data_IF_342677396714
#
_entry.id   IF_342677396714
#
_cell.length_a   1.000
_cell.length_b   1.000
_cell.length_c   1.000
_cell.angle_alpha   90.00
_cell.angle_beta   90.00
_cell.angle_gamma   90.00
#
_symmetry.space_group_name_H-M   'P 1'
#
loop_
_entity.id
_entity.type
_entity.pdbx_description
1 polymer ?
#
# COMPACT_ATOMS: atom_id res chain seq x y z
N UNK A 1 17.58 13.35 -3.48
CA UNK A 1 16.66 11.95 -3.05
C UNK A 1 15.01 12.47 -4.26
N UNK A 2 14.67 11.60 -4.90
CA UNK A 2 13.84 11.76 -5.30
C UNK A 2 12.42 11.10 -4.76
N UNK A 3 11.24 12.09 -4.67
CA UNK A 3 9.89 11.61 -3.87
C UNK A 3 9.39 9.99 -4.44
N UNK A 4 9.22 10.12 -5.73
CA UNK A 4 8.62 9.27 -6.49
C UNK A 4 7.41 9.75 -6.76
N UNK A 5 6.36 9.21 -7.34
CA UNK A 5 5.00 9.39 -7.85
C UNK A 5 4.20 9.23 -6.20
N UNK A 6 3.53 10.63 -6.24
CA UNK A 6 2.40 10.33 -4.77
C UNK A 6 1.42 9.07 -5.06
N UNK A 7 0.78 9.28 -3.63
CA UNK A 7 -0.28 8.31 -3.19
C UNK A 7 -1.28 8.92 -2.39
N UNK A 8 -2.68 8.20 -2.74
CA UNK A 8 -3.59 8.54 -1.97
C UNK A 8 -4.06 7.25 -1.06
N UNK A 9 -4.77 7.22 0.18
CA UNK A 9 -5.33 6.65 0.67
C UNK A 9 -6.64 6.42 1.11
N UNK A 10 -7.18 5.47 0.82
CA UNK A 10 -8.73 5.39 1.20
C UNK A 10 -8.89 4.66 2.19
N UNK A 11 -9.26 4.48 2.87
CA UNK A 11 -9.85 4.08 4.51
C UNK A 11 -11.06 2.95 4.34
N UNK A 12 -10.94 1.99 4.73
CA UNK A 12 -11.44 1.01 3.85
C UNK A 12 -13.23 1.69 4.58
N UNK A 13 -13.21 2.40 5.95
CA UNK A 13 -14.37 2.83 6.77
C UNK A 13 -14.62 3.92 6.10
N UNK A 14 -15.72 4.29 5.08
CA UNK A 14 -16.25 5.61 4.38
C UNK A 14 -16.35 6.98 4.75
N UNK A 15 -16.71 6.58 6.50
CA UNK A 15 -16.58 8.08 7.28
C UNK A 15 -15.33 8.18 8.04
N UNK A 16 -14.55 8.08 8.37
CA UNK A 16 -12.88 7.78 8.53
C UNK A 16 -12.24 8.81 7.60
N UNK A 17 -11.93 9.97 8.18
CA UNK A 17 -11.64 10.98 8.04
C UNK A 17 -9.78 11.40 7.95
N UNK A 18 -9.41 10.70 8.85
CA UNK A 18 -7.99 10.49 9.37
C UNK A 18 -7.65 9.08 9.15
N UNK A 19 -6.57 8.65 8.29
CA UNK A 19 -5.86 7.26 8.29
C UNK A 19 -5.24 7.17 9.35
N UNK A 20 -5.64 5.91 10.51
CA UNK A 20 -4.77 5.40 11.59
C UNK A 20 -4.17 3.73 11.41
N UNK A 21 -3.60 3.99 12.34
CA UNK A 21 -2.41 2.70 12.27
C UNK A 21 -3.02 1.52 12.48
N UNK A 22 -3.02 0.39 11.91
CA UNK A 22 -3.74 -1.06 11.77
C UNK A 22 -5.25 -1.08 11.15
N UNK A 23 -6.00 -0.13 10.70
CA UNK A 23 -6.45 0.36 10.05
C UNK A 23 -6.39 -0.22 8.23
N UNK A 24 -7.38 -0.98 7.81
CA UNK A 24 -7.28 -1.24 6.42
C UNK A 24 -7.74 0.12 5.47
N UNK A 25 -6.58 0.14 4.39
CA UNK A 25 -6.76 0.84 3.52
C UNK A 25 -6.53 0.34 2.49
N UNK A 26 -6.82 1.09 0.91
CA UNK A 26 -6.60 0.99 -0.03
C UNK A 26 -5.49 2.07 -0.77
N UNK A 27 -4.36 1.81 -1.26
CA UNK A 27 -3.29 2.82 -1.22
C UNK A 27 -3.37 3.20 -3.26
N UNK A 28 -3.17 4.23 -3.38
CA UNK A 28 -3.28 4.40 -4.98
C UNK A 28 -2.21 4.95 -5.66
N UNK A 29 -1.87 5.10 -6.33
CA UNK A 29 -0.85 6.24 -7.32
C UNK A 29 -1.51 7.27 -7.69
N UNK A 30 -1.76 8.75 -7.60
CA UNK A 30 -2.20 9.65 -8.33
C UNK A 30 -1.73 10.12 -9.69
N UNK A 31 -2.66 10.11 -10.25
CA UNK A 31 -2.39 10.67 -11.68
C UNK A 31 -3.24 11.46 -12.02
N UNK A 32 -3.20 13.14 -12.56
CA UNK A 32 -3.88 13.88 -12.76
C UNK A 32 -4.77 13.69 -13.69
N UNK A 33 -4.94 12.84 -14.78
CA UNK A 33 -5.29 12.29 -15.76
C UNK A 33 -4.49 10.95 -16.37
N UNK A 34 -5.46 10.09 -15.77
CA UNK A 34 -4.98 8.33 -15.87
C UNK A 34 -5.68 7.90 -17.23
N UNK A 35 -4.89 8.07 -18.33
CA UNK A 35 -5.42 7.87 -19.64
C UNK A 35 -4.45 6.51 -20.09
N UNK A 36 -4.97 5.60 -21.38
CA UNK A 36 -4.70 4.33 -21.67
C UNK A 36 -4.32 3.33 -20.69
N UNK A 37 -3.33 2.72 -20.82
CA UNK A 37 -2.63 1.88 -20.14
C UNK A 37 -2.84 2.00 -18.50
N UNK A 38 -2.48 3.19 -17.79
CA UNK A 38 -2.83 3.78 -16.70
C UNK A 38 -3.96 4.06 -15.96
N UNK A 39 -4.74 3.16 -16.55
CA UNK A 39 -6.20 3.64 -16.18
C UNK A 39 -5.92 3.10 -14.82
N UNK A 40 -5.36 2.16 -13.82
CA UNK A 40 -5.53 1.64 -12.71
C UNK A 40 -4.28 1.92 -12.09
N UNK A 41 -4.53 2.91 -10.77
CA UNK A 41 -3.46 2.36 -10.01
C UNK A 41 -3.73 2.08 -8.74
N UNK A 42 -4.80 1.31 -8.47
CA UNK A 42 -4.89 0.76 -7.13
C UNK A 42 -4.33 -0.12 -6.87
N UNK A 43 -2.98 -0.50 -5.45
CA UNK A 43 -2.48 -1.57 -5.44
C UNK A 43 -2.80 -3.03 -5.04
N UNK A 44 -2.12 -3.77 -5.42
CA UNK A 44 -2.90 -5.48 -5.05
C UNK A 44 -1.29 -5.90 -4.95
N UNK A 45 -1.88 -7.55 -3.94
CA UNK A 45 -0.51 -8.06 -4.29
C UNK A 45 -1.24 -9.41 -5.11
N UNK A 46 -0.36 -8.99 -5.93
CA UNK A 46 0.00 -10.30 -6.90
C UNK A 46 -0.54 -11.49 -7.42
N UNK A 47 -1.37 -12.22 -7.24
CA UNK A 47 -1.08 -13.79 -7.32
C UNK A 47 -1.67 -14.25 -6.53
N UNK A 48 -2.48 -13.18 -5.13
CA UNK A 48 -3.24 -13.96 -4.21
C UNK A 48 -4.51 -14.56 -4.50
N UNK A 49 -4.71 -15.53 -3.57
CA UNK A 49 -4.10 -16.37 -2.30
C UNK A 49 -3.08 -17.38 -2.81
N UNK A 50 -2.60 -17.39 -3.63
CA UNK A 50 -1.77 -17.96 -4.14
C UNK A 50 -0.18 -18.28 -3.20
N UNK A 51 0.64 -19.12 -3.33
CA UNK A 51 1.56 -19.67 -2.20
C UNK A 51 3.09 -19.33 -2.73
N UNK A 52 3.37 -18.95 -4.27
CA UNK A 52 4.50 -18.74 -5.08
C UNK A 52 5.24 -17.44 -4.32
N UNK A 53 6.07 -17.42 -3.16
CA UNK A 53 6.65 -15.98 -3.15
C UNK A 53 7.86 -15.70 -3.15
N UNK A 54 8.64 -14.45 -3.46
CA UNK A 54 7.74 -13.69 -2.82
C UNK A 54 6.16 -13.33 -3.76
N UNK A 55 5.33 -12.87 -3.34
CA UNK A 55 4.48 -12.39 -3.69
C UNK A 55 4.68 -10.36 -3.95
N UNK A 56 4.58 -9.96 -5.57
CA UNK A 56 4.49 -8.79 -5.89
C UNK A 56 3.38 -7.80 -5.61
N UNK A 57 4.04 -6.67 -5.72
CA UNK A 57 2.91 -5.41 -5.78
C UNK A 57 2.68 -5.29 -7.23
N UNK A 58 1.59 -4.55 -7.66
CA UNK A 58 0.96 -4.29 -8.64
C UNK A 58 -0.42 -3.55 -8.40
N UNK A 59 -0.43 -2.43 -9.78
CA UNK A 59 -1.72 -1.41 -9.59
C UNK A 59 -2.48 -1.99 -10.19
N UNK A 60 -3.27 -3.15 -10.41
CA UNK A 60 -4.11 -3.74 -11.02
C UNK A 60 -5.61 -3.90 -9.58
N UNK A 61 -5.43 -3.40 -8.65
CA UNK A 61 -6.39 -3.49 -7.53
C UNK A 61 -7.39 -2.86 -8.16
N UNK A 62 -8.49 -3.32 -6.96
CA UNK A 62 -9.67 -2.89 -6.74
C UNK A 62 -10.46 -2.19 -5.33
N UNK A 63 -10.17 -1.14 -5.47
CA UNK A 63 -10.78 -0.22 -4.18
C UNK A 63 -11.74 0.12 -3.79
N UNK A 64 -12.01 -0.29 -2.30
CA UNK A 64 -13.77 0.13 -1.73
C UNK A 64 -14.40 -1.00 -1.38
N UNK A 65 -13.57 -2.48 -2.63
CA UNK A 65 -14.62 -3.37 -2.79
C UNK A 65 -14.05 -4.66 -1.28
N UNK A 66 -14.89 -4.57 -0.17
CA UNK A 66 -14.38 -5.19 0.62
C UNK A 66 -14.34 -7.25 0.66
N UNK A 67 -14.63 -7.29 -0.37
CA UNK A 67 -14.32 -8.70 -0.91
C UNK A 67 -12.72 -8.71 -1.18
N UNK A 68 -12.44 -7.81 -1.79
CA UNK A 68 -11.08 -7.87 -2.65
C UNK A 68 -10.00 -7.97 -1.69
N UNK A 69 -9.32 -8.85 -0.83
CA UNK A 69 -8.47 -8.99 0.31
C UNK A 69 -7.07 -8.31 -0.35
N UNK A 70 -6.60 -8.90 -1.77
CA UNK A 70 -5.48 -8.47 -2.09
C UNK A 70 -5.41 -6.98 -2.53
N UNK A 71 -6.26 -6.36 -2.26
CA UNK A 71 -6.55 -4.67 -2.17
C UNK A 71 -6.23 -3.82 -1.12
N UNK A 72 -6.21 -4.27 0.12
CA UNK A 72 -5.91 -3.90 1.33
C UNK A 72 -4.78 -4.02 1.88
N UNK A 73 -3.84 -2.87 2.13
CA UNK A 73 -3.22 -2.98 3.58
C UNK A 73 -3.30 -2.32 4.70
N UNK A 74 -2.36 -2.01 5.36
CA UNK A 74 -2.37 -1.75 7.01
C UNK A 74 -1.08 -0.40 7.27
N UNK A 75 -0.93 0.09 7.76
CA UNK A 75 -0.23 1.44 7.94
C UNK A 75 0.38 0.96 9.23
N UNK A 76 1.43 0.76 9.65
CA UNK A 76 1.91 0.97 11.61
C UNK A 76 3.32 1.18 11.62
N UNK A 77 3.39 1.79 13.12
CA UNK A 77 4.70 2.07 13.29
C UNK A 77 5.76 0.99 13.31
N UNK A 78 6.97 1.50 12.74
CA UNK A 78 8.39 0.76 12.85
C UNK A 78 9.12 1.56 14.09
N UNK A 79 10.24 1.48 13.94
CA UNK A 79 11.11 1.57 14.85
C UNK A 79 11.46 2.93 14.86
N UNK A 80 11.39 4.00 16.19
CA UNK A 80 11.38 5.66 15.97
C UNK A 80 10.48 6.36 15.21
N UNK A 81 10.43 6.97 14.30
CA UNK A 81 10.07 8.00 13.80
C UNK A 81 9.47 7.37 12.19
N UNK A 82 9.76 6.16 12.23
CA UNK A 82 9.24 5.35 10.95
C UNK A 82 7.97 4.68 10.54
N UNK A 83 7.48 4.17 9.57
CA UNK A 83 6.40 3.14 9.17
C UNK A 83 6.59 2.75 8.56
N UNK A 84 5.69 1.10 8.49
CA UNK A 84 5.76 -0.05 7.46
C UNK A 84 4.72 -0.21 7.11
N UNK A 85 4.96 -0.28 6.00
CA UNK A 85 2.97 -1.17 5.11
C UNK A 85 3.04 -2.33 5.33
N UNK A 86 1.93 -2.77 5.87
CA UNK A 86 1.45 -4.78 6.11
C UNK A 86 0.43 -5.24 5.22
N UNK A 87 0.38 -6.31 4.83
CA UNK A 87 -0.56 -7.32 3.85
C UNK A 87 -1.40 -8.20 4.97
N UNK A 88 -2.87 -7.79 5.14
CA UNK A 88 -3.20 -8.68 6.85
C UNK A 88 -4.74 -9.48 5.71
N UNK A 89 -4.44 -9.97 4.88
CA UNK A 89 -5.82 -10.45 4.12
C UNK A 89 -6.52 -11.54 5.39
N UNK A 90 -6.34 -11.83 6.38
CA UNK A 90 -6.82 -12.50 7.54
C UNK A 90 -7.21 -12.04 8.54
N UNK A 91 -7.06 -10.88 8.32
CA UNK A 91 -7.05 -9.62 10.39
C UNK A 91 -5.81 -9.57 10.35
N UNK A 92 -5.67 -9.05 11.77
CA UNK A 92 -4.85 -8.64 12.37
C UNK A 92 -3.30 -9.55 12.72
N UNK A 93 -4.21 -10.62 12.94
CA UNK A 93 -3.31 -12.00 13.67
C UNK A 93 -2.12 -12.32 12.23
N UNK A 94 -3.09 -12.52 11.22
CA UNK A 94 -1.45 -13.04 9.92
C UNK A 94 -1.90 -12.14 8.71
N UNK A 95 -0.38 -11.58 9.65
CA UNK A 95 -0.10 -9.90 8.55
C UNK A 95 1.39 -10.61 8.12
N UNK A 96 1.91 -9.84 6.83
CA UNK A 96 3.42 -10.31 6.61
C UNK A 96 3.14 -8.28 6.54
N UNK A 97 4.89 -8.27 6.41
CA UNK A 97 5.55 -6.63 6.32
C UNK A 97 5.66 -6.69 4.24
N UNK A 98 5.66 -5.65 4.57
CA UNK A 98 6.18 -5.08 2.50
C UNK A 98 7.51 -4.36 2.37
N UNK A 99 8.11 -5.47 1.90
CA UNK A 99 9.30 -5.42 1.82
C UNK A 99 9.88 -4.99 0.38
N UNK A 100 11.39 -4.93 -0.10
CA UNK A 100 12.15 -4.68 -0.98
C UNK A 100 12.38 -6.15 -1.99
N UNK A 101 12.26 -6.22 -2.99
CA UNK A 101 13.01 -7.27 -3.37
C UNK A 101 14.23 -6.53 -4.29
N UNK A 102 15.06 -6.53 -3.82
CA UNK A 102 16.76 -6.26 -4.16
C UNK A 102 17.01 -6.61 -5.71
N UNK A 103 16.42 -7.65 -5.57
CA UNK A 103 16.87 -9.05 -7.26
C UNK A 103 16.10 -8.36 -8.28
N UNK A 104 15.24 -8.45 -7.94
CA UNK A 104 13.64 -7.81 -8.94
C UNK A 104 13.14 -6.34 -8.91
N UNK A 105 14.83 -5.53 -9.40
CA UNK A 105 14.53 -4.38 -9.61
C UNK A 105 14.06 -3.35 -8.66
N UNK A 106 14.29 -3.77 -7.21
CA UNK A 106 13.32 -3.18 -6.12
C UNK A 106 11.97 -2.97 -6.00
N UNK A 107 11.26 -4.06 -6.68
CA UNK A 107 9.60 -3.77 -6.84
C UNK A 107 9.48 -4.21 -5.06
N UNK A 108 8.51 -3.74 -4.83
CA UNK A 108 7.76 -3.83 -3.20
C UNK A 108 7.32 -5.64 -3.40
N UNK A 109 7.30 -6.20 -2.33
CA UNK A 109 6.64 -7.29 -2.27
C UNK A 109 6.73 -8.11 -0.82
N UNK A 110 5.91 -8.84 -0.62
CA UNK A 110 5.46 -10.00 0.64
C UNK A 110 6.47 -10.98 0.38
N UNK A 111 6.70 -11.97 2.06
CA UNK A 111 7.56 -12.63 1.96
C UNK A 111 9.08 -12.29 1.28
N UNK A 112 9.80 -11.14 1.27
CA UNK A 112 11.32 -10.85 0.80
C UNK A 112 12.05 -10.93 1.88
N UNK A 113 11.28 -11.34 3.47
CA UNK A 113 12.71 -11.19 4.16
C UNK A 113 13.29 -10.36 5.01
N UNK A 114 12.62 -8.92 4.53
CA UNK A 114 12.74 -7.72 5.07
C UNK A 114 11.26 -6.81 5.58
N UNK A 115 11.89 -5.65 6.20
CA UNK A 115 10.82 -4.60 5.98
C UNK A 115 11.07 -3.42 5.23
N UNK A 116 10.21 -2.96 4.74
CA UNK A 116 10.86 -1.46 3.90
C UNK A 116 9.72 -0.13 4.46
N UNK A 117 11.26 0.09 5.51
CA UNK A 117 10.29 1.34 6.44
C UNK A 117 10.85 2.68 5.53
N UNK A 118 9.47 3.50 5.87
CA UNK A 118 9.45 4.48 5.19
C UNK A 118 8.69 5.49 6.33
N UNK A 119 9.12 7.46 5.62
CA UNK A 119 8.32 8.24 5.97
C UNK A 119 7.24 8.52 5.05
N UNK A 120 6.03 9.50 5.26
CA UNK A 120 5.40 10.03 4.88
C UNK A 120 5.42 11.44 4.53
N UNK A 121 5.62 12.08 3.08
CA UNK A 121 5.88 13.45 3.01
C UNK A 121 4.20 13.94 1.86
N UNK A 122 3.79 14.95 3.27
CA UNK A 122 3.06 15.43 2.20
C UNK A 122 3.19 15.84 1.17
N UNK A 123 2.47 15.46 -0.66
CA UNK A 123 2.76 16.56 -1.47
C UNK A 123 1.74 17.67 -1.63
N UNK A 124 2.61 19.07 -1.62
CA UNK A 124 2.11 20.12 -1.55
C UNK A 124 0.59 20.84 -2.50
N UNK A 125 0.91 19.77 -3.78
CA UNK A 125 0.14 20.09 -5.47
C UNK A 125 -0.70 19.11 -4.95
N UNK A 126 -1.16 17.79 -4.11
CA UNK A 126 -2.29 16.77 -4.00
C UNK A 126 -2.79 17.34 -2.89
N UNK A 127 -4.00 17.80 -3.03
CA UNK A 127 -4.50 17.87 -1.68
C UNK A 127 -5.16 17.19 -0.97
N UNK A 128 -4.43 16.18 -0.23
CA UNK A 128 -4.73 15.10 1.43
C UNK A 128 -4.42 16.32 2.59
N UNK A 129 -5.43 15.40 3.25
CA UNK A 129 -5.63 16.01 4.82
C UNK A 129 -5.04 15.14 5.62
N UNK A 130 -3.44 15.14 5.47
CA UNK A 130 -3.00 14.22 6.79
C UNK A 130 -2.95 13.22 6.97
N UNK A 131 -1.98 12.18 7.55
CA UNK A 131 -1.86 10.62 8.07
C UNK A 131 -1.73 11.26 9.91
N UNK A 132 -2.13 10.17 10.66
CA UNK A 132 -2.00 10.38 11.62
C UNK A 132 -1.25 9.85 12.53
#
# INVERSE_FOLDING_TARGET
MYSGMPVVFKPKAAKQVEITESSDVNIEFYIDNPSGICNNTVWEVEGFPGHDMPMYLTTNGVAGNVMNVASWFQIKKAESYWYKLMFCPYGEHICTDIGIDYTAGRRLAIGTGNTFNLVFIKDTNIGIKSIV
#
